data_IF_190930150796
#
_entry.id   IF_190930150796
#
_cell.length_a   1.000
_cell.length_b   1.000
_cell.length_c   1.000
_cell.angle_alpha   90.00
_cell.angle_beta   90.00
_cell.angle_gamma   90.00
#
_symmetry.space_group_name_H-M   'P 1'
#
loop_
_entity.id
_entity.type
_entity.pdbx_description
1 polymer ?
#
# COMPACT_ATOMS: atom_id res chain seq x y z
N UNK A 1 2.04 -3.33 9.04
CA UNK A 1 2.08 -4.60 8.63
C UNK A 1 1.72 -5.66 9.84
N UNK A 2 1.22 -6.83 9.38
CA UNK A 2 0.98 -7.70 10.11
C UNK A 2 1.46 -9.32 10.12
N UNK A 3 1.94 -9.56 11.01
CA UNK A 3 2.33 -11.24 10.79
C UNK A 3 1.38 -11.82 12.16
N UNK A 4 0.65 -12.70 11.67
CA UNK A 4 0.15 -13.56 12.19
C UNK A 4 0.62 -14.99 12.08
N UNK A 5 1.09 -15.20 13.40
CA UNK A 5 1.40 -17.05 13.74
C UNK A 5 0.28 -17.83 13.88
N UNK A 6 -0.72 -17.42 14.69
CA UNK A 6 -1.86 -18.25 14.75
C UNK A 6 -2.42 -18.29 13.71
N UNK A 7 -2.65 -17.78 12.49
CA UNK A 7 -3.24 -18.07 11.30
C UNK A 7 -2.30 -17.86 10.26
N UNK A 8 -1.15 -17.90 10.16
CA UNK A 8 0.29 -18.24 9.51
C UNK A 8 0.12 -17.16 8.22
N UNK A 9 0.26 -15.83 8.37
CA UNK A 9 0.26 -14.90 7.12
C UNK A 9 1.36 -13.82 7.79
N UNK A 10 1.57 -13.15 6.56
CA UNK A 10 2.59 -11.64 6.53
C UNK A 10 0.96 -10.70 5.45
N UNK A 11 0.71 -9.59 6.36
CA UNK A 11 0.22 -8.68 5.61
C UNK A 11 1.17 -7.00 5.23
N UNK A 12 1.59 -6.87 4.13
CA UNK A 12 2.55 -5.67 3.76
C UNK A 12 1.67 -4.55 3.53
N UNK A 13 1.85 -3.86 4.16
CA UNK A 13 1.26 -2.57 4.11
C UNK A 13 1.86 -1.41 3.53
N UNK A 14 1.57 -1.40 2.11
CA UNK A 14 2.10 -0.38 0.91
C UNK A 14 1.04 0.71 1.39
N UNK A 15 1.59 1.72 1.60
CA UNK A 15 1.81 2.86 1.54
C UNK A 15 0.16 3.50 0.41
N UNK A 16 -1.38 4.20 1.01
CA UNK A 16 -2.51 4.50 0.57
C UNK A 16 -3.00 3.92 -0.44
N UNK A 17 -3.14 1.97 -0.18
CA UNK A 17 -3.75 1.41 -0.47
C UNK A 17 -5.01 0.50 0.32
N UNK A 18 -4.82 1.41 1.26
CA UNK A 18 -6.17 0.42 1.95
C UNK A 18 -5.91 0.17 2.99
N UNK A 19 -4.69 -0.12 3.60
CA UNK A 19 -3.98 -0.61 4.68
C UNK A 19 -4.59 -0.50 5.44
N UNK A 20 -5.21 0.30 6.05
CA UNK A 20 -6.30 0.57 7.30
C UNK A 20 -7.18 -1.02 6.93
N UNK A 21 -8.48 -0.78 6.24
CA UNK A 21 -9.07 -1.12 5.93
C UNK A 21 -8.94 -2.76 6.10
N UNK A 22 -7.98 -3.12 5.51
CA UNK A 22 -7.08 -4.18 5.48
C UNK A 22 -7.40 -4.91 7.13
N UNK A 23 -6.36 -4.08 7.80
CA UNK A 23 -6.25 -4.31 8.93
C UNK A 23 -7.58 -4.15 10.14
N UNK A 24 -8.47 -3.58 9.99
CA UNK A 24 -9.70 -3.33 10.68
C UNK A 24 -10.51 -5.12 10.39
N UNK A 25 -10.42 -5.31 8.88
CA UNK A 25 -11.14 -6.73 8.81
C UNK A 25 -10.08 -7.85 9.48
N UNK A 26 -8.78 -7.98 9.78
CA UNK A 26 -7.70 -9.26 9.71
C UNK A 26 -8.18 -8.60 11.05
N UNK A 27 -7.44 -7.68 11.73
CA UNK A 27 -7.43 -7.95 13.66
C UNK A 27 -8.12 -8.39 14.76
N UNK A 28 -9.47 -8.78 14.12
CA UNK A 28 -10.17 -9.22 15.28
C UNK A 28 -9.99 -10.86 15.28
N UNK A 29 -9.04 -11.26 14.65
CA UNK A 29 -8.50 -12.85 14.44
C UNK A 29 -7.49 -12.85 15.00
N UNK A 30 -6.49 -11.83 14.96
CA UNK A 30 -5.33 -11.80 15.88
C UNK A 30 -5.37 -12.41 17.34
N UNK A 31 -4.26 -12.98 17.83
CA UNK A 31 -4.28 -14.26 18.78
C UNK A 31 -3.15 -13.49 19.54
N UNK A 32 -2.75 -13.93 21.06
CA UNK A 32 -1.55 -13.67 21.57
C UNK A 32 -0.40 -14.06 20.71
N UNK A 33 0.55 -13.64 20.73
CA UNK A 33 1.51 -13.75 20.01
C UNK A 33 1.79 -13.45 18.57
N UNK A 34 0.59 -12.50 18.23
CA UNK A 34 0.31 -12.08 16.42
C UNK A 34 1.32 -10.97 16.63
N UNK A 35 1.29 -10.22 15.98
CA UNK A 35 2.28 -9.20 15.65
C UNK A 35 2.11 -7.99 14.73
N UNK A 36 1.78 -6.59 15.05
CA UNK A 36 1.49 -5.89 14.11
C UNK A 36 2.31 -4.71 14.12
N UNK A 37 2.30 -3.85 12.85
CA UNK A 37 2.94 -2.63 13.15
C UNK A 37 2.18 -2.09 12.28
N UNK A 38 1.99 -1.02 13.21
CA UNK A 38 0.78 0.35 12.89
C UNK A 38 1.15 1.58 14.37
N UNK A 39 1.13 2.84 13.28
CA UNK A 39 1.44 3.95 14.35
C UNK A 39 0.32 4.62 14.25
N UNK A 40 -0.65 4.64 13.43
CA UNK A 40 -2.44 5.47 13.20
C UNK A 40 -3.31 4.81 13.18
N UNK A 41 -4.18 5.50 14.38
CA UNK A 41 -5.03 4.95 14.81
C UNK A 41 -4.92 3.80 15.87
N UNK A 42 -3.99 2.77 15.54
CA UNK A 42 -3.68 1.88 16.51
C UNK A 42 -1.63 2.31 16.93
N UNK A 43 -1.41 1.58 17.78
CA UNK A 43 -0.17 1.88 18.18
C UNK A 43 0.45 0.65 18.42
N UNK A 44 0.92 -0.20 17.45
CA UNK A 44 1.41 -1.69 17.91
C UNK A 44 2.75 -1.87 17.05
N UNK A 45 3.74 -2.60 17.67
CA UNK A 45 5.04 -3.09 17.14
C UNK A 45 5.79 -4.24 16.61
N UNK A 46 5.94 -4.19 15.79
CA UNK A 46 6.87 -6.01 16.08
C UNK A 46 7.98 -5.89 16.94
N UNK A 47 7.97 -7.07 17.48
CA UNK A 47 9.41 -7.84 18.79
C UNK A 47 10.40 -8.06 17.77
N UNK A 48 10.32 -7.92 17.05
CA UNK A 48 11.39 -8.94 16.02
C UNK A 48 12.29 -7.54 15.71
N UNK A 49 13.61 -8.00 16.11
CA UNK A 49 15.55 -7.00 15.56
C UNK A 49 15.23 -5.22 15.86
N UNK A 50 15.44 -4.74 14.35
CA UNK A 50 15.54 -3.04 14.63
C UNK A 50 13.89 -2.22 14.55
N UNK A 51 13.31 -3.28 14.14
CA UNK A 51 11.66 -3.20 13.93
C UNK A 51 11.03 -2.71 15.29
N UNK A 52 11.28 -2.80 16.71
CA UNK A 52 11.02 -1.96 17.47
C UNK A 52 11.06 -0.26 17.78
N UNK A 53 12.53 -0.22 16.95
CA UNK A 53 12.71 1.59 16.81
C UNK A 53 12.04 2.14 15.78
N UNK A 54 11.12 1.70 14.31
CA UNK A 54 10.26 2.14 13.51
C UNK A 54 9.13 2.55 13.46
N UNK A 55 9.19 3.92 12.88
CA UNK A 55 7.78 4.53 13.20
C UNK A 55 6.38 4.20 12.51
N UNK A 56 6.58 3.32 12.00
CA UNK A 56 5.45 2.93 10.70
C UNK A 56 6.32 1.95 10.32
N UNK A 57 4.42 0.90 9.94
CA UNK A 57 3.98 -0.16 9.59
C UNK A 57 4.39 -0.48 7.99
N UNK A 58 5.42 0.44 7.16
CA UNK A 58 5.17 0.58 5.79
C UNK A 58 7.03 -0.41 5.81
N UNK A 59 7.11 -1.74 5.95
CA UNK A 59 8.17 -2.44 5.43
C UNK A 59 8.13 -2.98 4.54
N UNK A 60 9.14 -3.27 3.91
CA UNK A 60 9.24 -4.48 2.79
C UNK A 60 9.46 -5.62 2.85
N UNK A 61 9.13 -6.48 1.54
CA UNK A 61 9.38 -8.11 1.64
C UNK A 61 11.30 -8.05 1.74
N UNK A 62 12.05 -7.44 1.68
CA UNK A 62 13.60 -7.67 1.58
C UNK A 62 13.92 -6.93 2.78
N UNK A 63 12.97 -5.98 3.49
CA UNK A 63 13.45 -5.62 4.91
C UNK A 63 13.34 -7.03 6.14
N UNK A 64 11.87 -7.31 5.73
CA UNK A 64 11.87 -8.56 7.11
C UNK A 64 11.82 -9.74 6.67
N UNK A 65 12.15 -10.39 5.60
CA UNK A 65 12.87 -11.78 5.37
C UNK A 65 13.61 -12.45 6.21
N UNK A 66 14.98 -11.32 6.20
CA UNK A 66 16.22 -11.61 6.75
C UNK A 66 16.08 -11.89 8.74
N UNK A 67 15.07 -11.45 8.91
CA UNK A 67 14.29 -11.18 10.78
C UNK A 67 13.21 -12.77 10.82
N UNK A 68 12.81 -13.42 9.83
CA UNK A 68 12.25 -14.60 10.10
C UNK A 68 12.46 -15.78 9.43
N UNK A 69 12.35 -16.69 10.33
CA UNK A 69 12.89 -18.12 10.23
C UNK A 69 12.38 -18.50 8.78
N UNK A 70 13.39 -19.59 8.05
CA UNK A 70 12.85 -20.09 7.03
C UNK A 70 11.43 -20.71 6.88
N UNK A 71 11.71 -21.27 8.01
CA UNK A 71 9.78 -21.75 8.15
C UNK A 71 8.52 -21.27 8.10
N UNK A 72 8.62 -20.05 8.58
CA UNK A 72 7.55 -18.97 9.07
C UNK A 72 7.82 -18.41 7.32
N UNK A 73 8.81 -17.88 6.80
CA UNK A 73 8.55 -17.47 5.60
C UNK A 73 8.51 -18.06 4.50
N UNK A 74 8.39 -19.18 4.52
CA UNK A 74 8.52 -20.64 3.51
C UNK A 74 6.50 -20.90 3.57
N UNK A 75 5.88 -21.07 5.12
CA UNK A 75 4.76 -21.54 5.35
C UNK A 75 3.55 -20.53 4.84
N UNK A 76 3.83 -19.23 5.40
CA UNK A 76 2.71 -18.07 5.63
C UNK A 76 2.47 -17.83 4.48
N UNK A 77 0.98 -17.53 4.25
CA UNK A 77 0.30 -16.80 3.56
C UNK A 77 1.46 -15.14 3.59
N UNK A 78 1.77 -14.82 2.41
CA UNK A 78 2.33 -13.55 2.05
C UNK A 78 1.35 -12.71 1.08
N UNK A 79 0.92 -11.66 1.56
CA UNK A 79 0.31 -10.75 0.52
C UNK A 79 0.13 -9.18 0.72
N UNK A 80 -0.26 -8.73 0.08
CA UNK A 80 -0.19 -6.74 -0.44
C UNK A 80 -1.26 -6.70 -1.11
N UNK A 81 -2.18 -5.33 -0.97
CA UNK A 81 -2.78 -4.58 -1.73
C UNK A 81 -2.50 -3.34 -2.50
N UNK A 82 -2.29 -3.35 -3.69
CA UNK A 82 -1.97 -1.99 -4.52
C UNK A 82 -2.94 -1.43 -5.28
N UNK A 83 -2.82 -0.68 -5.30
CA UNK A 83 -3.82 0.53 -6.05
C UNK A 83 -3.36 1.21 -7.53
N UNK A 84 -4.53 1.53 -8.58
CA UNK A 84 -4.26 1.74 -9.70
C UNK A 84 -3.32 3.26 -9.34
N UNK A 85 -2.01 3.13 -9.97
CA UNK A 85 -0.83 3.81 -9.68
C UNK A 85 -1.05 5.45 -9.61
N UNK A 86 -2.10 6.01 -10.58
CA UNK A 86 -2.84 7.05 -10.73
C UNK A 86 -3.75 7.47 -9.33
N UNK A 87 -4.34 7.11 -9.46
CA UNK A 87 -5.29 7.10 -7.89
C UNK A 87 -4.60 6.86 -6.75
N UNK A 88 -3.39 6.17 -6.82
CA UNK A 88 -2.22 6.31 -5.44
C UNK A 88 -1.56 7.80 -5.45
N UNK A 89 -1.37 8.07 -6.21
CA UNK A 89 -0.41 9.44 -6.37
C UNK A 89 -1.00 10.40 -5.70
N UNK A 90 -2.04 10.60 -6.64
CA UNK A 90 -3.34 11.84 -5.88
C UNK A 90 -3.69 11.58 -4.30
N UNK A 91 -3.86 10.42 -4.27
CA UNK A 91 -4.46 10.53 -2.69
C UNK A 91 -2.93 10.30 -2.07
N UNK A 92 -1.89 9.85 -1.96
CA UNK A 92 -0.47 10.41 -1.57
C UNK A 92 -0.39 12.02 -1.23
N UNK A 93 -0.28 12.48 -2.73
CA UNK A 93 -0.46 14.10 -2.43
C UNK A 93 -0.84 14.72 -1.67
N UNK A 94 -2.17 14.50 -1.34
CA UNK A 94 -3.47 15.15 -0.85
C UNK A 94 -2.66 14.60 1.14
N UNK A 95 -2.36 13.43 1.18
CA UNK A 95 -2.26 12.69 2.88
C UNK A 95 -1.01 13.57 2.91
N UNK A 96 0.12 14.22 2.14
CA UNK A 96 1.09 14.74 2.60
C UNK A 96 1.05 16.28 2.81
N UNK A 97 0.71 16.61 1.85
CA UNK A 97 0.82 18.24 1.34
C UNK A 97 -0.61 18.40 1.90
N UNK A 98 -1.47 18.63 3.38
CA UNK A 98 -2.83 19.38 3.87
C UNK A 98 -3.20 20.56 3.22
N UNK A 99 -2.38 21.32 2.66
CA UNK A 99 -2.31 22.46 2.12
C UNK A 99 -3.01 22.61 0.92
N UNK A 100 -3.05 21.07 -0.34
CA UNK A 100 -3.59 21.22 -1.23
C UNK A 100 -5.13 20.65 -0.93
N UNK A 101 -4.90 20.32 0.15
CA UNK A 101 -6.50 19.63 0.74
C UNK A 101 -7.03 21.03 0.86
N UNK A 102 -6.76 21.88 1.41
CA UNK A 102 -7.37 23.89 1.63
C UNK A 102 -7.51 23.88 0.07
N UNK A 103 -7.39 23.60 -0.72
CA UNK A 103 -7.65 23.87 -2.37
C UNK A 103 -7.50 23.17 -3.23
N UNK A 104 -8.38 21.94 -2.95
CA UNK A 104 -8.68 20.97 -3.59
C UNK A 104 -9.47 20.90 -4.77
N UNK A 105 -10.23 21.94 -5.07
CA UNK A 105 -11.03 22.55 -6.09
C UNK A 105 -10.39 23.29 -7.36
N UNK A 106 -9.21 23.99 -6.78
CA UNK A 106 -8.15 24.75 -7.57
C UNK A 106 -7.64 23.34 -8.45
N UNK A 107 -8.05 22.73 -9.54
CA UNK A 107 -7.20 22.28 -10.29
C UNK A 107 -6.12 22.36 -10.64
N UNK A 108 -5.59 23.60 -11.62
CA UNK A 108 -4.67 23.65 -12.28
C UNK A 108 -3.61 24.22 -10.77
N UNK A 109 -3.81 24.58 -9.48
CA UNK A 109 -2.73 24.83 -9.18
C UNK A 109 -2.12 23.23 -8.13
N UNK A 110 -3.15 22.37 -7.90
CA UNK A 110 -2.87 21.05 -7.19
C UNK A 110 -1.84 20.22 -8.76
N UNK A 111 -2.36 20.20 -9.49
CA UNK A 111 -1.98 19.80 -10.89
C UNK A 111 -0.37 20.08 -11.15
N UNK A 112 -0.03 21.61 -10.81
CA UNK A 112 1.04 22.12 -10.99
C UNK A 112 1.92 21.72 -10.08
N UNK A 113 1.61 21.96 -8.50
CA UNK A 113 2.18 21.25 -7.52
C UNK A 113 2.52 19.85 -7.19
N UNK A 114 1.41 19.22 -8.06
CA UNK A 114 1.70 17.49 -8.10
C UNK A 114 2.66 17.21 -9.54
N UNK A 115 3.22 17.94 -10.37
CA UNK A 115 4.20 17.68 -11.50
C UNK A 115 5.66 18.17 -10.56
N UNK A 116 5.60 19.19 -9.59
CA UNK A 116 6.83 19.53 -8.93
C UNK A 116 7.31 18.72 -8.05
N UNK A 117 6.40 17.47 -7.43
CA UNK A 117 6.55 16.79 -6.51
C UNK A 117 6.39 15.48 -6.85
N UNK A 118 6.88 14.95 -8.17
CA UNK A 118 7.00 13.38 -8.32
C UNK A 118 8.58 13.64 -9.36
N UNK A 119 8.71 15.03 -9.65
CA UNK A 119 10.05 14.99 -10.37
C UNK A 119 11.32 15.51 -9.04
N UNK A 120 10.65 16.01 -7.89
CA UNK A 120 11.63 16.07 -6.72
C UNK A 120 12.52 14.48 -6.04
N UNK A 121 13.38 14.27 -7.03
CA UNK A 121 14.41 13.03 -6.64
C UNK A 121 14.49 12.43 -4.94
N UNK A 122 14.40 14.38 -3.78
CA UNK A 122 13.86 12.92 -2.70
C UNK A 122 12.86 12.72 -2.19
N UNK A 123 12.07 13.10 -3.16
CA UNK A 123 10.19 12.44 -3.01
C UNK A 123 10.08 10.98 -3.79
N UNK A 124 10.87 10.56 -4.78
CA UNK A 124 11.12 9.37 -5.53
C UNK A 124 11.24 8.45 -4.62
N UNK A 125 11.97 8.44 -3.73
CA UNK A 125 12.74 7.42 -2.86
C UNK A 125 11.60 7.56 -1.39
N UNK A 126 10.73 8.62 -1.11
CA UNK A 126 10.25 9.12 0.06
C UNK A 126 8.96 7.62 0.38
N UNK A 127 8.77 7.41 1.34
CA UNK A 127 8.15 6.17 1.81
C UNK A 127 6.68 6.24 0.81
N UNK A 128 5.74 8.00 0.54
CA UNK A 128 4.79 7.67 0.12
C UNK A 128 4.50 7.77 -1.48
N UNK A 129 5.60 8.01 -2.16
CA UNK A 129 5.44 8.02 -3.65
C UNK A 129 6.34 7.52 -4.29
N UNK A 130 7.50 6.40 -3.49
CA UNK A 130 8.60 5.39 -3.94
C UNK A 130 7.00 4.31 -4.91
N UNK A 131 7.48 3.59 -6.22
CA UNK A 131 6.56 2.20 -6.15
C UNK A 131 6.20 1.55 -5.36
N UNK A 132 4.64 1.00 -5.44
CA UNK A 132 4.42 0.17 -4.82
C UNK A 132 4.98 -1.23 -5.00
N UNK A 133 5.45 -1.91 -6.02
CA UNK A 133 6.20 -3.13 -6.34
C UNK A 133 7.41 -3.39 -5.23
N UNK A 134 8.18 -1.92 -4.98
CA UNK A 134 9.21 -2.12 -4.31
C UNK A 134 8.96 -2.63 -2.79
N UNK A 135 7.55 -2.46 -2.69
CA UNK A 135 7.29 -2.92 -1.11
C UNK A 135 7.28 -5.05 -1.30
N UNK A 136 7.51 -5.52 -1.84
CA UNK A 136 7.24 -6.71 -2.31
C UNK A 136 7.78 -7.43 -3.60
N UNK A 137 9.05 -6.38 -4.03
CA UNK A 137 10.04 -7.43 -5.10
C UNK A 137 11.31 -7.82 -4.05
N UNK A 138 11.81 -8.84 -4.80
CA UNK A 138 13.09 -8.54 -4.31
C UNK A 138 14.27 -8.26 -4.95
N UNK A 139 15.55 -8.20 -4.91
CA UNK A 139 16.53 -7.86 -5.41
C UNK A 139 16.76 -7.55 -7.40
N UNK A 140 16.16 -9.26 -7.66
CA UNK A 140 15.81 -9.36 -9.58
C UNK A 140 14.70 -8.95 -9.59
N UNK A 141 13.74 -8.35 -8.77
CA UNK A 141 12.20 -7.68 -9.07
C UNK A 141 11.69 -9.02 -9.18
N UNK A 142 11.70 -10.16 -8.65
CA UNK A 142 11.17 -11.59 -8.08
C UNK A 142 9.88 -10.96 -7.13
N UNK A 143 8.59 -11.41 -7.17
CA UNK A 143 7.66 -11.14 -6.52
C UNK A 143 7.19 -12.20 -5.24
N UNK A 144 7.69 -11.39 -3.93
CA UNK A 144 7.73 -12.13 -2.95
C UNK A 144 6.70 -12.36 -2.28
N UNK A 145 5.74 -11.88 -2.70
CA UNK A 145 4.58 -12.15 -2.14
C UNK A 145 3.60 -13.81 -3.19
N UNK A 146 2.48 -14.20 -2.22
CA UNK A 146 1.72 -14.90 -2.97
C UNK A 146 0.51 -14.58 -3.51
N UNK A 147 0.25 -14.10 -2.43
CA UNK A 147 -1.16 -12.76 -3.36
C UNK A 147 -0.91 -11.05 -3.50
N UNK A 148 -1.48 -10.55 -4.50
CA UNK A 148 -1.44 -9.21 -4.76
C UNK A 148 -2.96 -8.91 -5.31
N UNK A 149 -3.82 -8.15 -3.92
CA UNK A 149 -5.22 -7.62 -4.23
C UNK A 149 -5.23 -6.25 -4.61
N UNK A 150 -6.29 -6.15 -5.46
CA UNK A 150 -6.51 -4.43 -5.97
C UNK A 150 -7.47 -3.98 -4.63
N UNK A 151 -7.01 -2.63 -5.09
CA UNK A 151 -7.54 -1.55 -3.65
C UNK A 151 -9.06 -1.33 -4.24
N UNK A 152 -9.27 -1.25 -5.31
CA UNK A 152 -10.51 -0.79 -6.10
C UNK A 152 -11.36 -2.30 -5.95
N UNK A 153 -11.18 -3.42 -5.94
CA UNK A 153 -11.83 -4.99 -5.61
C UNK A 153 -12.11 -5.08 -4.42
N UNK A 154 -11.43 -4.34 -3.22
CA UNK A 154 -10.70 -5.34 -2.10
C UNK A 154 -12.02 -5.95 -1.39
N UNK A 155 -12.88 -5.60 -1.69
CA UNK A 155 -14.11 -6.57 -0.68
C UNK A 155 -13.81 -7.85 -1.14
N UNK A 156 -14.06 -8.02 -2.77
CA UNK A 156 -14.00 -9.01 -3.28
C UNK A 156 -11.89 -10.23 -3.17
N UNK A 157 -10.73 -9.02 -3.40
CA UNK A 157 -9.97 -9.97 -2.74
C UNK A 157 -9.57 -9.82 -1.50
N UNK A 158 -10.36 -9.46 -0.95
CA UNK A 158 -10.14 -9.97 0.33
C UNK A 158 -10.81 -11.08 0.94
N UNK A 159 -12.31 -11.58 0.35
CA UNK A 159 -12.60 -12.66 0.54
C UNK A 159 -11.99 -13.87 -0.27
N UNK A 160 -11.26 -13.61 -1.05
CA UNK A 160 -10.26 -14.39 -1.34
C UNK A 160 -9.40 -14.76 -0.61
N UNK A 161 -8.31 -13.78 0.35
CA UNK A 161 -7.24 -13.76 1.29
C UNK A 161 -8.06 -14.58 2.61
N UNK A 162 -9.26 -14.35 2.79
CA UNK A 162 -10.31 -15.06 3.96
C UNK A 162 -10.62 -16.31 3.72
N UNK A 163 -10.65 -16.67 2.19
CA UNK A 163 -11.20 -18.18 1.83
C UNK A 163 -9.57 -18.69 2.24
N UNK A 164 -8.41 -18.68 1.82
CA UNK A 164 -6.91 -19.24 1.72
C UNK A 164 -6.57 -19.26 3.28
N UNK A 165 -6.60 -17.97 3.97
CA UNK A 165 -6.48 -18.50 5.53
C UNK A 165 -7.53 -19.65 6.22
N UNK A 166 -9.27 -20.03 6.14
CA UNK A 166 -9.89 -20.90 6.38
C UNK A 166 -10.26 -19.83 7.19
N UNK A 167 -10.70 -18.22 7.42
CA UNK A 167 -11.24 -17.67 8.46
C UNK A 167 -12.90 -16.94 7.97
N UNK A 168 -13.36 -16.41 8.99
CA UNK A 168 -14.50 -16.15 8.17
C UNK A 168 -14.45 -14.72 8.15
N UNK A 169 -15.58 -14.64 6.72
CA UNK A 169 -15.23 -13.28 6.29
C UNK A 169 -15.82 -12.15 6.92
N UNK A 170 -14.44 -10.94 7.38
CA UNK A 170 -15.43 -9.80 8.06
C UNK A 170 -14.77 -8.68 6.87
N UNK A 171 -16.09 -7.66 6.45
CA UNK A 171 -16.12 -6.67 5.71
C UNK A 171 -15.48 -5.63 5.90
N UNK A 172 -14.28 -5.09 5.00
CA UNK A 172 -13.26 -4.18 5.06
C UNK A 172 -14.18 -2.93 5.76
N UNK A 173 -13.50 -2.34 6.50
CA UNK A 173 -14.01 -0.55 7.19
C UNK A 173 -13.28 0.68 5.94
N UNK A 174 -14.13 1.37 5.91
CA UNK A 174 -13.88 2.81 4.75
C UNK A 174 -13.69 3.72 5.66
N UNK A 175 -11.82 3.81 6.34
CA UNK A 175 -12.07 5.00 7.53
C UNK A 175 -11.13 5.96 7.07
N UNK A 176 -10.18 5.95 5.72
CA UNK A 176 -9.21 6.99 5.28
C UNK A 176 -9.69 7.35 3.88
N UNK A 177 -10.93 8.39 3.37
CA UNK A 177 -11.23 9.11 2.09
C UNK A 177 -10.52 10.49 2.43
N UNK A 178 -9.19 10.29 1.55
CA UNK A 178 -8.81 12.04 1.31
C UNK A 178 -9.81 12.95 0.67
N UNK A 179 -9.67 14.30 1.11
CA UNK A 179 -11.18 14.96 0.56
C UNK A 179 -9.95 15.69 -0.34
N UNK A 180 -10.93 15.33 -1.96
CA UNK A 180 -10.31 15.69 -2.98
C UNK A 180 -11.13 15.33 -3.96
N UNK A 181 -11.15 15.79 -5.05
CA UNK A 181 -11.79 15.67 -6.39
C UNK A 181 -12.18 13.84 -6.88
N UNK A 182 -12.23 13.00 -8.02
CA UNK A 182 -11.85 12.36 -8.71
C UNK A 182 -10.46 12.15 -9.15
N UNK A 183 -9.65 11.11 -8.89
CA UNK A 183 -7.96 11.68 -9.35
C UNK A 183 -7.99 12.09 -10.57
N UNK A 184 -9.15 11.70 -11.87
CA UNK A 184 -8.36 12.10 -12.93
C UNK A 184 -9.20 13.39 -13.25
N UNK A 185 -9.51 14.29 -12.42
CA UNK A 185 -9.86 15.84 -12.63
C UNK A 185 -8.10 16.61 -12.59
N UNK A 186 -7.20 15.88 -12.23
CA UNK A 186 -5.94 16.25 -11.77
C UNK A 186 -5.23 16.07 -12.95
N UNK A 187 -5.20 14.68 -14.15
CA UNK A 187 -4.21 14.69 -14.93
C UNK A 187 -4.64 15.49 -16.06
N UNK A 188 -3.63 16.08 -16.74
CA UNK A 188 -3.24 16.12 -18.16
C UNK A 188 -1.95 15.13 -18.82
N UNK A 189 -1.99 15.40 -19.83
CA UNK A 189 -1.01 14.89 -20.73
C UNK A 189 0.34 14.59 -20.15
N UNK A 190 1.11 15.47 -19.73
CA UNK A 190 2.38 16.03 -18.77
C UNK A 190 2.10 15.18 -17.87
N UNK A 191 1.55 15.39 -16.71
CA UNK A 191 1.58 14.74 -15.63
C UNK A 191 1.25 13.34 -15.64
N UNK A 192 0.13 12.60 -16.36
CA UNK A 192 0.04 11.56 -16.97
C UNK A 192 1.51 10.92 -17.25
N UNK A 193 1.75 11.04 -18.42
CA UNK A 193 3.32 10.89 -19.07
C UNK A 193 3.89 10.52 -17.66
N UNK A 194 3.82 11.82 -16.96
CA UNK A 194 5.57 11.87 -15.86
C UNK A 194 5.08 10.56 -14.66
N UNK A 195 3.73 9.89 -14.65
CA UNK A 195 3.30 9.54 -13.65
C UNK A 195 3.49 7.91 -14.49
N UNK A 196 3.00 7.84 -15.70
CA UNK A 196 2.82 6.36 -16.14
C UNK A 196 4.75 5.82 -16.50
N UNK A 197 5.69 7.26 -16.70
CA UNK A 197 6.91 6.61 -16.72
C UNK A 197 7.43 6.34 -15.65
N UNK A 198 7.52 6.94 -14.27
CA UNK A 198 7.63 6.89 -12.85
C UNK A 198 7.27 5.18 -12.29
N UNK A 199 6.00 5.50 -12.47
CA UNK A 199 5.04 3.87 -11.98
C UNK A 199 4.74 2.58 -12.94
N UNK A 200 6.04 2.84 -13.90
CA UNK A 200 5.86 1.87 -14.83
C UNK A 200 6.07 0.00 -14.55
N UNK A 201 6.52 0.27 -13.26
CA UNK A 201 6.50 -1.76 -13.14
C UNK A 201 5.58 -1.60 -12.07
N UNK A 202 4.80 -0.85 -11.37
CA UNK A 202 3.47 -1.24 -11.08
C UNK A 202 2.10 -1.22 -11.85
N UNK A 203 2.22 -0.35 -12.96
CA UNK A 203 1.11 -1.21 -14.07
C UNK A 203 1.66 -2.16 -14.90
N UNK A 204 2.85 -2.39 -14.80
CA UNK A 204 3.22 -3.55 -15.21
C UNK A 204 2.61 -4.94 -14.80
N UNK A 205 3.09 -5.05 -13.06
CA UNK A 205 2.46 -5.60 -12.30
C UNK A 205 1.41 -5.94 -11.99
N UNK A 206 -0.22 -4.65 -12.08
CA UNK A 206 -1.04 -4.43 -11.80
C UNK A 206 -1.96 -5.18 -12.82
N UNK A 207 -1.31 -5.28 -13.82
CA UNK A 207 -1.91 -5.60 -15.08
C UNK A 207 -3.39 -4.50 -15.50
N UNK A 208 -2.86 -3.29 -15.27
CA UNK A 208 -3.71 -2.51 -15.64
C UNK A 208 -3.63 -1.96 -17.32
N UNK A 209 -4.65 -3.02 -18.04
CA UNK A 209 -5.09 -2.44 -19.41
C UNK A 209 -4.94 -0.88 -19.81
N UNK A 210 -3.50 -0.60 -20.21
CA UNK A 210 -3.07 0.66 -19.89
C UNK A 210 -3.96 1.57 -21.21
N UNK A 211 -4.10 2.93 -20.81
CA UNK A 211 -4.01 3.55 -21.40
C UNK A 211 -5.54 3.57 -21.81
N UNK A 212 -6.70 3.71 -22.28
CA UNK A 212 -8.24 3.37 -22.50
C UNK A 212 -9.23 4.25 -21.48
N UNK A 213 -9.26 4.56 -20.40
CA UNK A 213 -9.95 5.45 -19.83
C UNK A 213 -9.57 6.21 -18.68
N UNK A 214 -8.56 6.92 -18.54
CA UNK A 214 -9.06 8.52 -17.82
C UNK A 214 -9.62 9.60 -18.93
#
# INVERSE_FOLDING_TARGET
MIISHSHKFISFAIPKTGTHAVRFALRPFLEVGDEEQVALFHHSKLQTGDFKKRKNGHITALEIKPHLSPEIWTSYLKFAFMRNPYERFVSACFFKHPLLSKEYTNVTKCRAYMKLLIQRESNQTSLFFRPQCDYITGEHNEILVDFIGQTENMEKDLKSVFSRLNLPFKSPEKINSSNHLPYRSYYDEELQSLISHFYKKDFDLFKIDDLKKI
#
